data_IF_870086218257
#
_entry.id   IF_870086218257
#
_cell.length_a   1.000
_cell.length_b   1.000
_cell.length_c   1.000
_cell.angle_alpha   90.00
_cell.angle_beta   90.00
_cell.angle_gamma   90.00
#
_symmetry.space_group_name_H-M   'P 1'
#
loop_
_entity.id
_entity.type
_entity.pdbx_description
1 polymer ?
#
# COMPACT_ATOMS: atom_id res chain seq x y z
N UNK A 1 10.75 12.85 -15.12
CA UNK A 1 11.12 12.68 -13.69
C UNK A 1 10.02 12.06 -13.13
N UNK A 2 9.81 10.68 -12.99
CA UNK A 2 8.59 10.03 -11.94
C UNK A 2 9.32 9.81 -10.92
N UNK A 3 8.24 9.98 -10.14
CA UNK A 3 8.37 9.32 -8.22
C UNK A 3 8.19 8.26 -8.48
N UNK A 4 8.46 7.18 -8.07
CA UNK A 4 8.12 6.17 -7.65
C UNK A 4 7.62 5.61 -6.23
N UNK A 5 6.42 5.71 -5.53
CA UNK A 5 6.74 5.56 -3.63
C UNK A 5 6.51 4.28 -4.03
N UNK A 6 7.54 3.75 -2.96
CA UNK A 6 7.57 2.44 -2.60
C UNK A 6 7.03 2.15 -1.31
N UNK A 7 6.19 0.89 -1.24
CA UNK A 7 4.96 0.95 0.26
C UNK A 7 5.45 -0.16 0.84
N UNK A 8 6.02 -0.43 2.12
CA UNK A 8 6.09 -1.52 2.84
C UNK A 8 4.74 -2.37 3.81
N UNK A 9 3.80 -2.68 3.24
CA UNK A 9 2.90 -3.38 3.64
C UNK A 9 2.57 -4.72 3.44
N UNK A 10 1.77 -5.08 4.69
CA UNK A 10 1.59 -6.52 5.04
C UNK A 10 0.58 -7.65 3.75
N UNK A 11 1.28 -8.53 3.72
CA UNK A 11 1.04 -9.51 2.88
C UNK A 11 -0.87 -9.60 3.05
N UNK A 12 -1.21 -9.96 4.23
CA UNK A 12 -2.75 -9.82 4.29
C UNK A 12 -3.27 -8.95 3.77
N UNK A 13 -3.20 -7.76 3.92
CA UNK A 13 -4.05 -6.36 3.77
C UNK A 13 -3.57 -6.10 2.30
N UNK A 14 -2.30 -7.05 1.48
CA UNK A 14 -2.65 -7.37 -0.16
C UNK A 14 -3.63 -7.63 -0.46
N UNK A 15 -4.44 -8.75 0.00
CA UNK A 15 -4.86 -9.82 -0.16
C UNK A 15 -6.44 -9.61 0.03
N UNK A 16 -6.60 -8.73 0.85
CA UNK A 16 -7.77 -7.60 1.53
C UNK A 16 -8.28 -8.08 2.80
N UNK A 17 -7.34 -8.79 3.82
CA UNK A 17 -7.42 -9.61 4.97
C UNK A 17 -7.07 -8.74 5.72
N UNK A 18 -8.00 -8.27 6.53
CA UNK A 18 -8.29 -6.76 7.58
C UNK A 18 -7.59 -7.25 9.17
N UNK A 19 -6.94 -8.45 8.94
CA UNK A 19 -6.23 -8.62 11.29
C UNK A 19 -5.03 -7.55 11.03
N UNK A 20 -5.96 -6.31 11.62
CA UNK A 20 -4.51 -5.20 11.26
C UNK A 20 -4.08 -5.09 12.76
N UNK A 21 -3.84 -6.21 13.88
CA UNK A 21 -3.87 -5.92 15.38
C UNK A 21 -2.30 -6.55 15.37
N UNK A 22 -1.20 -7.18 14.73
CA UNK A 22 0.01 -7.63 15.28
C UNK A 22 0.73 -7.80 13.55
N UNK A 23 0.87 -6.93 12.53
CA UNK A 23 1.41 -7.49 11.36
C UNK A 23 2.96 -6.65 11.41
N UNK A 24 4.15 -7.07 11.93
CA UNK A 24 5.05 -6.48 11.27
C UNK A 24 5.23 -6.38 9.79
N UNK A 25 5.25 -5.32 8.58
CA UNK A 25 5.14 -5.33 7.71
C UNK A 25 5.87 -6.09 6.93
N UNK A 26 5.63 -6.90 5.94
CA UNK A 26 6.53 -8.26 5.26
C UNK A 26 6.88 -7.93 3.70
N UNK A 27 5.94 -7.06 3.24
CA UNK A 27 6.55 -6.95 1.56
C UNK A 27 5.71 -5.43 0.99
N UNK A 28 7.38 -5.19 0.15
CA UNK A 28 7.28 -4.13 -0.21
C UNK A 28 6.82 -4.25 -1.75
N UNK A 29 5.90 -3.13 -1.73
CA UNK A 29 4.76 -2.76 -2.93
C UNK A 29 5.11 -1.25 -3.69
N UNK A 30 4.89 -1.02 -5.09
CA UNK A 30 4.96 -0.21 -5.52
C UNK A 30 3.72 0.91 -5.88
N UNK A 31 3.03 1.80 -5.63
CA UNK A 31 2.03 2.60 -5.77
C UNK A 31 2.33 3.20 -7.14
N UNK A 32 1.01 2.46 -7.82
CA UNK A 32 0.73 2.96 -9.16
C UNK A 32 -0.13 3.99 -9.61
N UNK A 33 -0.91 4.25 -8.88
CA UNK A 33 -1.68 5.43 -9.08
C UNK A 33 -1.84 6.15 -7.64
N UNK A 34 -2.46 7.33 -7.76
CA UNK A 34 -3.05 8.47 -6.87
C UNK A 34 -3.47 7.75 -5.56
N UNK A 35 -3.14 7.78 -4.77
CA UNK A 35 -4.06 7.57 -3.27
C UNK A 35 -5.72 7.98 -3.73
N UNK A 36 -6.52 7.81 -3.56
CA UNK A 36 -7.88 8.42 -3.38
C UNK A 36 -8.24 7.62 -2.15
N UNK A 37 -8.96 8.77 -1.07
CA UNK A 37 -9.00 9.26 0.14
C UNK A 37 -10.82 9.03 0.14
N UNK A 38 -11.80 8.94 0.31
CA UNK A 38 -12.83 8.54 0.35
C UNK A 38 -13.35 8.72 2.21
N UNK A 39 -14.13 9.41 2.79
CA UNK A 39 -14.73 8.86 3.82
C UNK A 39 -13.93 8.22 4.46
N UNK A 40 -13.41 8.15 5.55
CA UNK A 40 -12.11 7.77 6.30
C UNK A 40 -11.94 5.71 5.92
N UNK A 41 -12.35 5.48 4.39
CA UNK A 41 -11.73 4.69 3.36
C UNK A 41 -10.37 5.18 2.85
N UNK A 42 -9.19 4.54 2.25
CA UNK A 42 -8.23 4.78 1.68
C UNK A 42 -7.92 3.71 -0.06
N UNK A 43 -8.25 3.84 -0.61
CA UNK A 43 -8.37 3.01 -1.77
C UNK A 43 -6.73 3.27 -2.89
N UNK A 44 -6.15 2.48 -2.80
CA UNK A 44 -4.75 2.11 -3.75
C UNK A 44 -4.65 1.27 -4.57
N UNK A 45 -3.93 1.48 -5.39
CA UNK A 45 -3.61 0.35 -6.41
C UNK A 45 -2.18 0.28 -6.70
N UNK A 46 -1.87 -0.97 -6.04
CA UNK A 46 -0.13 -1.21 -5.55
C UNK A 46 0.33 -2.83 -6.89
N UNK A 47 1.65 -2.38 -7.48
CA UNK A 47 2.12 -3.61 -7.77
C UNK A 47 3.30 -4.14 -7.04
N UNK A 48 3.24 -5.44 -7.29
CA UNK A 48 4.17 -6.43 -6.31
C UNK A 48 5.40 -7.15 -7.13
N UNK A 49 6.39 -7.12 -6.80
CA UNK A 49 7.32 -7.71 -7.73
C UNK A 49 7.29 -9.17 -7.76
N UNK A 50 6.59 -9.56 -9.56
CA UNK A 50 5.90 -10.62 -9.22
C UNK A 50 4.96 -10.43 -10.52
N UNK A 51 4.15 -9.44 -10.81
CA UNK A 51 3.24 -9.06 -12.10
C UNK A 51 1.71 -8.57 -12.06
N UNK A 52 1.99 -8.97 -10.67
CA UNK A 52 0.35 -8.52 -9.84
C UNK A 52 0.03 -7.12 -9.61
N UNK A 53 -1.12 -6.66 -10.47
CA UNK A 53 -1.33 -5.32 -9.58
C UNK A 53 -2.86 -5.48 -9.02
N UNK A 54 -2.75 -5.35 -7.10
CA UNK A 54 -3.64 -5.32 -6.52
C UNK A 54 -4.62 -4.20 -5.91
N UNK A 55 -5.53 -4.39 -5.74
CA UNK A 55 -6.64 -3.16 -5.26
C UNK A 55 -6.46 -3.46 -3.83
N UNK A 56 -6.26 -2.66 -3.03
CA UNK A 56 -6.27 -2.42 -1.75
C UNK A 56 -7.27 -1.30 -1.39
N UNK A 57 -8.54 -1.88 -0.69
CA UNK A 57 -9.11 -0.68 0.46
C UNK A 57 -9.46 -0.90 1.72
N UNK A 58 -8.51 0.07 2.55
CA UNK A 58 -8.16 -0.12 4.05
C UNK A 58 -9.37 1.12 4.88
N UNK A 59 -9.40 0.95 6.15
CA UNK A 59 -9.84 2.36 6.75
C UNK A 59 -8.32 3.34 6.95
N UNK A 60 -8.52 4.36 6.46
CA UNK A 60 -7.74 5.46 6.36
C UNK A 60 -6.77 5.45 8.27
N UNK A 61 -6.95 5.42 9.09
CA UNK A 61 -6.10 4.85 10.43
C UNK A 61 -5.79 4.42 10.35
N UNK A 62 -6.14 2.59 10.17
CA UNK A 62 -5.14 1.75 9.78
C UNK A 62 -4.20 1.35 8.44
N UNK A 63 -4.52 2.56 7.42
CA UNK A 63 -3.60 2.56 6.25
C UNK A 63 -1.93 3.49 7.18
N UNK A 64 -2.70 4.61 7.62
CA UNK A 64 -1.51 5.54 8.03
C UNK A 64 -0.52 4.54 9.31
N UNK A 65 -1.19 3.64 10.22
CA UNK A 65 -0.30 3.20 10.94
C UNK A 65 0.51 1.89 10.52
N UNK A 66 0.19 1.19 9.20
CA UNK A 66 1.10 0.14 8.78
C UNK A 66 2.26 0.94 7.58
N UNK A 67 1.86 2.36 7.82
CA UNK A 67 2.94 3.14 6.18
C UNK A 67 3.82 3.41 6.67
N UNK A 68 4.60 2.59 6.07
CA UNK A 68 6.01 3.27 5.53
C UNK A 68 6.49 3.35 4.25
N UNK A 69 6.77 4.65 3.77
CA UNK A 69 6.76 4.51 2.34
C UNK A 69 8.61 5.78 2.56
N UNK A 70 8.89 4.49 1.14
CA UNK A 70 10.21 5.50 0.43
C UNK A 70 9.92 6.04 -0.82
N UNK A 71 10.24 7.48 -1.08
CA UNK A 71 9.91 7.86 -2.56
C UNK A 71 10.77 7.65 -3.06
N UNK A 72 11.15 6.56 -3.82
CA UNK A 72 11.84 6.94 -5.32
C UNK A 72 11.86 7.54 -6.01
N UNK A 73 13.47 8.06 -6.48
CA UNK A 73 13.02 9.16 -7.40
C UNK A 73 13.63 8.33 -8.78
N UNK A 74 12.97 7.99 -9.68
CA UNK A 74 12.92 7.04 -10.75
C UNK A 74 13.93 7.95 -12.26
N UNK A 75 15.34 7.45 -12.58
CA UNK A 75 16.06 8.07 -13.42
C UNK A 75 15.15 8.63 -14.56
#
# INVERSE_FOLDING_TARGET
QGYDVCLLMDHNVINGKTNWFSMVPTHWVVLTKAVKLTYQQTDIEVFTWGSDTYKVSAKTDDFLRCYYGYVLVGR
#
